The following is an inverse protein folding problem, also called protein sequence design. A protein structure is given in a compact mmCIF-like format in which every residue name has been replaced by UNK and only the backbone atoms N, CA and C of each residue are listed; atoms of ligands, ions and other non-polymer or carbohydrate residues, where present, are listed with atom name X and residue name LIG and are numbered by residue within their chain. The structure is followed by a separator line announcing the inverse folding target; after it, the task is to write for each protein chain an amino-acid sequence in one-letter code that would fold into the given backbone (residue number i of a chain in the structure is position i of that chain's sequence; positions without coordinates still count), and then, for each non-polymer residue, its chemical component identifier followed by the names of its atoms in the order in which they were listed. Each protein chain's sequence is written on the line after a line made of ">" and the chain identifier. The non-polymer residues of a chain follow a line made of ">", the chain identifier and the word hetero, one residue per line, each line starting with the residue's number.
data_IF_531460087307
#
_entry.id   IF_531460087307
#
_cell.length_a   1.000
_cell.length_b   1.000
_cell.length_c   1.000
_cell.angle_alpha   90.00
_cell.angle_beta   90.00
_cell.angle_gamma   90.00
#
_symmetry.space_group_name_H-M   'P 1'
#
loop_
_entity.id
_entity.type
_entity.pdbx_description
1 polymer ?
#
# COMPACT_ATOMS: atom_id res chain seq x y z
N UNK A 1 47.79 -13.46 17.99
CA UNK A 1 46.44 -14.09 19.00
C UNK A 1 45.44 -13.11 19.25
N UNK A 2 44.21 -13.56 18.76
CA UNK A 2 42.85 -12.85 18.70
C UNK A 2 42.73 -12.74 19.93
N UNK A 3 42.04 -12.26 20.81
CA UNK A 3 40.47 -11.20 20.57
C UNK A 3 40.33 -9.71 21.19
N UNK A 4 39.83 -9.36 19.80
CA UNK A 4 38.76 -7.70 20.43
C UNK A 4 37.79 -8.02 20.38
N UNK A 5 37.27 -7.42 21.12
CA UNK A 5 35.88 -7.69 21.86
C UNK A 5 34.40 -7.64 20.45
N UNK A 6 33.73 -9.04 20.41
CA UNK A 6 32.49 -7.92 20.12
C UNK A 6 31.44 -7.85 21.18
N UNK A 7 30.89 -7.20 21.53
CA UNK A 7 30.25 -6.74 22.24
C UNK A 7 29.11 -5.60 21.00
N UNK A 8 27.93 -5.65 20.73
CA UNK A 8 26.64 -4.94 20.08
C UNK A 8 26.87 -5.29 19.21
N UNK A 9 26.11 -6.92 18.62
CA UNK A 9 25.68 -7.06 17.19
C UNK A 9 24.16 -8.03 17.10
N UNK A 10 23.39 -7.79 18.41
CA UNK A 10 22.23 -8.39 18.65
C UNK A 10 20.81 -7.59 18.92
N UNK A 11 21.48 -5.78 18.65
CA UNK A 11 20.11 -5.08 19.14
C UNK A 11 19.66 -4.02 17.67
N UNK A 12 20.86 -4.16 16.50
CA UNK A 12 20.35 -3.38 15.62
C UNK A 12 19.82 -3.99 14.62
N UNK A 13 19.85 -4.80 14.46
CA UNK A 13 19.40 -5.81 13.14
C UNK A 13 17.66 -5.72 13.48
N UNK A 14 17.07 -5.57 14.47
CA UNK A 14 15.56 -5.68 14.50
C UNK A 14 15.28 -4.36 14.08
N UNK A 15 15.88 -3.69 14.48
CA UNK A 15 15.12 -2.27 13.46
C UNK A 15 15.34 -1.96 11.98
N UNK A 16 16.56 -2.32 11.46
CA UNK A 16 17.09 -2.07 10.22
C UNK A 16 16.25 -3.45 9.14
N UNK A 17 15.53 -4.43 9.81
CA UNK A 17 15.11 -4.94 8.93
C UNK A 17 12.81 -4.60 9.07
N UNK A 18 12.85 -3.68 10.32
CA UNK A 18 11.35 -3.57 10.00
C UNK A 18 11.19 -1.97 9.56
N UNK A 19 12.31 -1.53 9.49
CA UNK A 19 12.39 -0.01 8.42
C UNK A 19 12.48 -0.43 6.93
N UNK A 20 12.84 -1.89 6.33
CA UNK A 20 13.25 -2.22 5.42
C UNK A 20 11.78 -2.96 4.60
N UNK A 21 11.47 -3.89 5.60
CA UNK A 21 9.97 -4.28 5.59
C UNK A 21 9.09 -3.34 5.32
N UNK A 22 8.62 -2.13 6.18
CA UNK A 22 7.79 -1.21 6.40
C UNK A 22 8.07 -0.42 4.38
N UNK A 23 9.39 -0.28 4.05
CA UNK A 23 9.42 0.35 2.88
C UNK A 23 9.06 -0.12 1.60
N UNK A 24 9.59 -1.52 1.65
CA UNK A 24 9.36 -2.82 0.45
C UNK A 24 7.93 -2.65 0.14
N UNK A 25 7.20 -2.95 1.56
CA UNK A 25 5.53 -2.94 1.68
C UNK A 25 4.89 -1.20 1.21
N UNK A 26 5.49 -0.19 1.36
CA UNK A 26 4.88 0.81 1.10
C UNK A 26 5.10 0.84 -0.64
N UNK A 27 6.09 0.27 -1.14
CA UNK A 27 6.59 0.69 -2.21
C UNK A 27 5.88 0.07 -3.32
N UNK A 28 5.03 -1.67 -2.81
CA UNK A 28 4.24 -2.62 -3.48
C UNK A 28 2.82 -1.93 -3.48
N UNK A 29 2.61 -1.35 -2.08
CA UNK A 29 1.02 -0.97 -1.83
C UNK A 29 0.98 0.31 -3.23
N UNK A 30 2.19 0.98 -3.38
CA UNK A 30 1.82 2.22 -4.46
C UNK A 30 1.42 2.14 -5.58
N UNK A 31 2.69 0.60 -6.07
CA UNK A 31 2.37 -0.26 -7.49
C UNK A 31 1.11 -0.75 -7.86
N UNK A 32 0.43 -1.39 -6.46
CA UNK A 32 -0.60 -2.10 -6.94
C UNK A 32 -2.09 -1.04 -7.25
N UNK A 33 -2.11 0.00 -6.33
CA UNK A 33 -2.54 1.18 -6.39
C UNK A 33 -2.40 1.88 -7.52
N UNK A 34 -1.81 2.12 -8.32
CA UNK A 34 -1.93 2.51 -9.71
C UNK A 34 -1.86 1.53 -10.43
N UNK A 35 -1.77 0.43 -10.55
CA UNK A 35 -2.41 -1.01 -11.43
C UNK A 35 -3.58 -0.84 -11.45
N UNK A 36 -4.34 -0.81 -10.32
CA UNK A 36 -5.77 -0.91 -9.86
C UNK A 36 -6.34 0.74 -10.18
N UNK A 37 -5.74 1.58 -9.92
CA UNK A 37 -6.19 3.26 -10.61
C UNK A 37 -6.13 3.21 -12.81
N UNK A 38 -5.31 2.55 -13.00
CA UNK A 38 -5.18 2.52 -14.41
C UNK A 38 -6.38 1.49 -14.89
N UNK A 39 -6.68 0.20 -14.13
CA UNK A 39 -7.67 -0.81 -14.95
C UNK A 39 -9.37 -0.04 -14.91
N UNK A 40 -9.02 1.00 -13.61
CA UNK A 40 -10.71 1.67 -12.91
C UNK A 40 -10.81 3.08 -14.04
N UNK A 41 -9.56 3.50 -14.41
CA UNK A 41 -9.35 4.33 -15.73
C UNK A 41 -9.88 3.62 -17.05
N UNK A 42 -9.51 2.62 -17.17
CA UNK A 42 -9.65 2.16 -18.58
C UNK A 42 -11.40 1.73 -18.67
N UNK A 43 -12.08 1.09 -17.80
CA UNK A 43 -13.16 0.65 -17.20
C UNK A 43 -14.61 1.91 -17.41
N UNK A 44 -13.55 3.22 -16.73
CA UNK A 44 -14.90 4.03 -16.73
C UNK A 44 -14.82 4.97 -17.96
N UNK A 45 -13.33 4.94 -18.79
CA UNK A 45 -13.79 5.77 -20.65
C UNK A 45 -14.12 3.93 -21.29
N UNK A 46 -14.43 3.17 -20.99
CA UNK A 46 -14.59 2.32 -21.83
C UNK A 46 -16.67 2.47 -21.45
N UNK A 47 -17.18 2.49 -20.27
CA UNK A 47 -18.14 2.45 -19.81
C UNK A 47 -18.58 3.60 -20.73
N UNK A 48 -17.95 5.04 -20.13
CA UNK A 48 -18.58 6.46 -21.13
C UNK A 48 -18.57 5.97 -22.69
N UNK A 49 -17.82 5.79 -23.29
CA UNK A 49 -18.39 5.24 -24.62
C UNK A 49 -19.71 4.60 -24.59
N UNK A 50 -19.36 4.03 -24.41
CA UNK A 50 -20.78 2.38 -24.54
C UNK A 50 -21.83 3.28 -23.69
N UNK A 51 -21.94 4.78 -23.12
CA UNK A 51 -22.94 5.04 -22.55
C UNK A 51 -23.53 6.27 -23.36
N UNK A 52 -22.86 6.46 -24.54
CA UNK A 52 -22.79 7.40 -25.24
C UNK A 52 -23.22 7.08 -27.09
N UNK A 53 -24.65 7.37 -27.27
CA UNK A 53 -25.43 6.93 -28.16
C UNK A 53 -24.50 7.68 -29.60
N UNK A 54 -23.60 8.69 -29.59
CA UNK A 54 -22.54 9.14 -30.81
C UNK A 54 -22.04 7.89 -31.26
N UNK A 55 -21.43 6.87 -30.42
CA UNK A 55 -20.53 5.70 -30.52
C UNK A 55 -21.44 4.85 -30.66
N UNK A 56 -22.48 5.02 -30.42
CA UNK A 56 -23.80 3.16 -30.78
C UNK A 56 -23.11 2.16 -31.68
N UNK A 57 -22.57 2.91 -32.98
CA UNK A 57 -21.75 1.60 -34.12
C UNK A 57 -20.65 0.93 -33.52
N UNK A 58 -20.13 1.30 -32.77
CA UNK A 58 -18.54 0.51 -32.00
C UNK A 58 -19.11 0.12 -30.32
N UNK A 59 -20.26 0.25 -29.82
CA UNK A 59 -20.30 -0.82 -28.56
C UNK A 59 -19.88 -2.00 -28.33
N UNK A 60 -19.88 -2.95 -29.26
CA UNK A 60 -19.95 -4.20 -29.28
C UNK A 60 -18.27 -4.28 -29.58
N UNK A 61 -17.11 -3.20 -29.55
CA UNK A 61 -15.92 -3.68 -30.22
C UNK A 61 -15.52 -4.57 -29.17
N UNK A 62 -14.43 -4.85 -28.98
CA UNK A 62 -13.30 -5.68 -27.96
C UNK A 62 -12.33 -3.98 -27.44
N UNK A 63 -13.49 -3.37 -26.79
CA UNK A 63 -12.43 -2.35 -26.43
C UNK A 63 -11.40 -2.30 -25.49
N UNK A 64 -11.65 -3.51 -24.58
CA UNK A 64 -10.36 -3.90 -23.75
C UNK A 64 -8.88 -4.14 -24.60
N UNK A 65 -9.48 -4.37 -26.03
CA UNK A 65 -8.24 -4.68 -27.15
C UNK A 65 -7.19 -3.46 -27.46
N UNK A 66 -8.24 -2.11 -27.35
CA UNK A 66 -8.10 -0.98 -27.71
C UNK A 66 -7.76 0.19 -26.60
N UNK A 67 -8.20 0.32 -25.72
CA UNK A 67 -8.18 0.98 -24.76
C UNK A 67 -6.96 0.25 -23.57
N UNK A 68 -6.11 1.47 -23.76
CA UNK A 68 -4.72 0.49 -22.71
C UNK A 68 -4.51 2.04 -21.42
N UNK A 69 -3.30 1.51 -20.93
CA UNK A 69 -2.84 2.68 -19.50
C UNK A 69 -2.27 3.75 -20.64
N UNK A 70 -1.89 3.68 -22.23
CA UNK A 70 -1.49 5.27 -22.65
C UNK A 70 -2.24 5.88 -23.24
N UNK A 71 -3.88 5.73 -23.29
CA UNK A 71 -4.68 6.42 -24.17
C UNK A 71 -5.78 6.73 -23.69
N UNK A 72 -6.53 5.73 -22.47
CA UNK A 72 -7.93 5.88 -21.50
C UNK A 72 -8.27 7.19 -21.01
N UNK A 73 -6.79 7.67 -20.79
CA UNK A 73 -7.38 9.63 -20.16
C UNK A 73 -6.77 10.69 -21.08
N UNK A 74 -6.51 10.34 -22.17
CA UNK A 74 -6.03 11.63 -23.09
C UNK A 74 -6.79 11.58 -24.61
N UNK A 75 -7.34 12.88 -24.76
CA UNK A 75 -8.01 13.15 -25.85
C UNK A 75 -7.41 12.45 -27.12
N UNK A 76 -6.43 12.66 -27.67
CA UNK A 76 -5.83 12.51 -29.07
C UNK A 76 -5.60 10.82 -28.85
N UNK A 77 -5.04 10.07 -27.58
CA UNK A 77 -5.40 8.90 -27.72
C UNK A 77 -6.60 8.18 -27.56
N UNK A 78 -7.31 8.75 -27.11
CA UNK A 78 -8.94 8.20 -27.55
C UNK A 78 -9.85 8.31 -28.93
N UNK A 79 -9.18 9.77 -29.67
CA UNK A 79 -9.19 9.57 -31.29
C UNK A 79 -8.56 8.50 -31.88
N UNK A 80 -7.56 8.35 -31.22
CA UNK A 80 -6.53 6.83 -32.04
C UNK A 80 -7.62 5.50 -31.47
N UNK A 81 -8.18 5.80 -30.69
CA UNK A 81 -9.02 4.46 -30.01
C UNK A 81 -10.20 4.54 -30.86
N UNK A 82 -11.04 5.48 -30.88
CA UNK A 82 -11.52 5.79 -31.48
C UNK A 82 -11.63 5.41 -33.00
N UNK A 83 -10.84 5.59 -33.77
CA UNK A 83 -11.12 5.37 -35.34
C UNK A 83 -10.02 3.38 -35.27
N UNK A 84 -9.32 3.46 -34.39
CA UNK A 84 -8.87 1.50 -34.43
C UNK A 84 -10.36 1.02 -33.99
N UNK A 85 -11.62 1.03 -33.38
CA UNK A 85 -12.34 0.61 -33.11
C UNK A 85 -13.43 0.59 -34.65
N UNK A 86 -13.21 1.67 -35.36
CA UNK A 86 -14.02 1.86 -36.58
C UNK A 86 -13.30 0.92 -37.53
N UNK A 87 -12.48 1.17 -37.36
CA UNK A 87 -11.27 0.29 -38.64
C UNK A 87 -11.57 -1.26 -38.48
N UNK A 88 -11.82 -1.51 -36.81
CA UNK A 88 -12.19 -3.59 -36.23
C UNK A 88 -13.40 -3.71 -36.65
N UNK A 89 -14.49 -2.38 -37.40
CA UNK A 89 -15.71 -3.21 -38.17
C UNK A 89 -15.61 -3.34 -39.33
N UNK A 90 -14.68 -2.92 -39.92
CA UNK A 90 -14.23 -3.44 -41.63
C UNK A 90 -14.82 -1.74 -42.12
N UNK A 91 -15.43 -0.93 -41.71
CA UNK A 91 -15.93 0.29 -42.01
C UNK A 91 -14.85 1.23 -41.68
N UNK A 92 -14.85 2.03 -42.78
CA UNK A 92 -13.84 3.42 -42.61
C UNK A 92 -14.78 4.62 -42.48
N UNK A 93 -14.12 5.68 -41.99
CA UNK A 93 -15.08 6.73 -41.58
C UNK A 93 -15.35 7.24 -43.22
N UNK A 94 -16.45 6.80 -43.32
CA UNK A 94 -17.33 7.59 -44.50
C UNK A 94 -17.73 9.20 -44.72
N UNK A 95 -18.28 9.50 -45.78
CA UNK A 95 -18.35 10.47 -45.80
C UNK A 95 -20.07 11.01 -44.83
N UNK A 96 -19.82 11.19 -43.76
CA UNK A 96 -20.73 11.82 -43.16
C UNK A 96 -21.75 11.21 -42.41
N UNK A 97 -22.58 10.41 -43.47
CA UNK A 97 -23.91 9.46 -43.59
C UNK A 97 -23.74 8.04 -42.67
N UNK A 98 -24.90 7.69 -41.71
CA UNK A 98 -24.99 6.69 -40.97
C UNK A 98 -24.34 7.03 -39.58
N UNK A 99 -24.45 5.83 -38.61
CA UNK A 99 -23.80 5.65 -37.06
C UNK A 99 -22.41 5.54 -37.21
N UNK A 100 -22.34 5.46 -38.25
CA UNK A 100 -20.13 5.41 -38.42
C UNK A 100 -19.69 6.59 -38.31
N UNK A 101 -20.78 7.41 -39.36
CA UNK A 101 -20.46 8.53 -40.03
C UNK A 101 -20.61 9.92 -38.70
N UNK A 102 -21.58 9.94 -38.13
CA UNK A 102 -22.05 10.26 -36.86
C UNK A 102 -20.66 10.05 -35.74
N UNK A 103 -20.11 9.35 -35.60
CA UNK A 103 -18.92 9.07 -34.64
C UNK A 103 -18.12 9.82 -34.99
N UNK A 104 -17.20 9.46 -36.06
CA UNK A 104 -16.29 10.52 -37.28
C UNK A 104 -16.63 11.38 -37.46
N UNK A 105 -17.58 12.51 -37.36
CA UNK A 105 -18.45 14.01 -37.74
C UNK A 105 -18.14 14.37 -36.30
N UNK A 106 -18.42 13.51 -34.98
CA UNK A 106 -18.26 13.85 -33.98
C UNK A 106 -17.06 14.70 -33.28
N UNK A 107 -16.05 13.68 -33.87
CA UNK A 107 -14.42 13.56 -33.70
C UNK A 107 -13.64 14.29 -34.17
N UNK A 108 -13.46 14.44 -35.77
CA UNK A 108 -13.40 15.19 -36.37
C UNK A 108 -14.26 17.22 -36.04
N UNK A 109 -15.49 17.61 -36.05
CA UNK A 109 -15.90 18.36 -35.83
C UNK A 109 -15.62 19.53 -34.31
N UNK A 110 -15.30 18.48 -33.23
CA UNK A 110 -15.35 18.80 -31.62
C UNK A 110 -15.18 17.21 -30.91
N UNK A 111 -14.05 17.00 -31.45
CA UNK A 111 -13.57 15.89 -30.08
C UNK A 111 -13.14 15.95 -28.93
N UNK A 112 -13.08 17.54 -28.20
CA UNK A 112 -12.67 17.74 -27.04
C UNK A 112 -14.28 18.11 -26.26
N UNK A 113 -15.20 18.22 -26.91
CA UNK A 113 -16.23 18.13 -26.73
C UNK A 113 -17.05 16.45 -26.21
N UNK A 114 -16.81 15.53 -27.79
CA UNK A 114 -17.11 14.49 -27.69
C UNK A 114 -16.30 13.04 -26.27
N UNK A 115 -14.78 13.64 -26.25
CA UNK A 115 -14.10 12.67 -25.81
C UNK A 115 -13.50 13.43 -24.39
N UNK A 116 -13.74 14.75 -24.00
CA UNK A 116 -13.44 15.02 -23.17
C UNK A 116 -13.57 14.57 -21.75
N UNK A 117 -15.26 14.39 -22.22
CA UNK A 117 -16.24 14.22 -20.99
C UNK A 117 -15.47 12.16 -20.80
N UNK A 118 -14.96 11.28 -21.77
CA UNK A 118 -14.28 10.20 -21.89
C UNK A 118 -13.14 10.20 -21.34
N UNK A 119 -11.73 11.07 -21.37
CA UNK A 119 -10.97 11.28 -20.89
C UNK A 119 -11.30 12.01 -19.29
N UNK A 120 -12.44 12.80 -18.80
CA UNK A 120 -12.35 12.85 -17.75
C UNK A 120 -12.87 11.83 -16.78
N UNK A 121 -13.88 11.36 -16.96
CA UNK A 121 -14.22 9.84 -16.34
C UNK A 121 -12.75 8.61 -16.31
N UNK A 122 -12.02 8.39 -17.16
CA UNK A 122 -10.95 7.95 -17.14
C UNK A 122 -10.28 8.61 -15.62
N UNK A 123 -9.93 9.49 -15.82
CA UNK A 123 -8.61 10.52 -15.24
C UNK A 123 -9.25 10.18 -13.91
N UNK A 124 -10.43 10.37 -13.59
CA UNK A 124 -11.36 10.51 -12.39
C UNK A 124 -11.56 9.00 -11.50
N UNK A 125 -11.75 8.08 -12.02
CA UNK A 125 -11.79 6.64 -12.01
C UNK A 125 -10.44 6.14 -11.64
N UNK A 126 -9.36 6.75 -12.23
CA UNK A 126 -7.94 6.14 -11.81
C UNK A 126 -7.38 6.77 -10.46
N UNK A 127 -7.91 8.26 -10.34
CA UNK A 127 -7.74 8.77 -9.29
C UNK A 127 -7.64 8.40 -8.09
N UNK A 128 -9.78 8.12 -8.24
CA UNK A 128 -10.02 7.40 -7.03
C UNK A 128 -9.75 6.54 -6.52
N UNK A 129 -9.45 5.56 -7.29
CA UNK A 129 -9.01 4.00 -7.40
C UNK A 129 -7.40 4.35 -6.76
N UNK A 130 -7.09 4.84 -6.93
CA UNK A 130 -5.87 5.02 -6.62
C UNK A 130 -5.68 5.46 -5.01
N UNK A 131 -6.29 6.99 -4.46
CA UNK A 131 -6.27 6.71 -3.30
C UNK A 131 -6.99 6.02 -2.65
N UNK A 132 -8.40 5.53 -2.70
CA UNK A 132 -8.57 4.27 -2.07
C UNK A 132 -7.78 3.08 -1.73
N UNK A 133 -6.85 2.50 -2.30
CA UNK A 133 -6.26 1.54 -2.45
C UNK A 133 -4.81 2.03 -1.75
N UNK A 134 -4.24 2.95 -2.10
CA UNK A 134 -3.56 3.66 -1.17
C UNK A 134 -3.36 3.94 -0.11
N UNK A 135 -4.82 4.46 0.19
CA UNK A 135 -5.23 4.38 1.88
C UNK A 135 -5.57 3.00 2.57
N UNK A 136 -6.44 1.65 2.10
CA UNK A 136 -6.48 0.95 2.82
C UNK A 136 -5.19 0.09 3.18
N UNK A 137 -3.94 0.01 2.00
CA UNK A 137 -2.51 -0.99 1.77
C UNK A 137 -1.66 0.19 2.92
N UNK A 138 -1.55 1.23 3.11
CA UNK A 138 -1.36 1.79 4.12
C UNK A 138 -2.05 1.62 5.37
N UNK A 139 -3.24 1.94 5.67
CA UNK A 139 -4.04 0.89 6.47
C UNK A 139 -3.18 -0.13 7.33
N UNK A 140 -3.29 -1.16 6.35
CA UNK A 140 -2.62 -2.59 6.44
C UNK A 140 -1.15 -2.82 7.45
N UNK A 141 -0.14 -1.62 6.20
CA UNK A 141 1.30 -1.55 7.16
C UNK A 141 1.08 -0.98 8.33
N UNK A 142 0.44 -0.17 8.66
CA UNK A 142 0.44 0.65 9.92
C UNK A 142 -0.17 -0.11 11.33
N UNK A 143 -0.99 -1.15 10.92
CA UNK A 143 -1.59 -1.63 11.63
C UNK A 143 -0.88 -2.93 11.97
N UNK A 144 -0.40 -3.87 10.55
CA UNK A 144 0.38 -4.78 11.15
C UNK A 144 1.45 -4.52 11.82
N UNK A 145 2.05 -3.07 11.78
CA UNK A 145 3.32 -2.63 12.18
C UNK A 145 3.29 -2.61 13.46
N UNK A 146 1.97 -2.11 14.14
CA UNK A 146 1.39 -1.71 15.31
C UNK A 146 0.93 -2.66 16.45
N UNK A 147 0.76 -3.71 15.64
CA UNK A 147 0.28 -5.17 16.10
C UNK A 147 1.74 -5.90 16.55
N UNK A 148 2.65 -5.68 15.41
CA UNK A 148 3.89 -6.02 15.89
C UNK A 148 4.48 -5.86 17.17
N UNK A 149 4.40 -4.37 16.98
CA UNK A 149 4.86 -3.50 18.14
C UNK A 149 4.49 -3.86 19.62
N UNK A 150 2.82 -4.15 19.61
CA UNK A 150 2.17 -4.35 20.64
C UNK A 150 3.03 -5.95 21.02
N UNK A 151 3.17 -6.59 20.19
CA UNK A 151 3.44 -8.31 20.58
C UNK A 151 5.12 -8.07 21.07
N UNK A 152 6.12 -7.04 20.75
CA UNK A 152 7.15 -6.87 20.91
C UNK A 152 7.47 -6.39 22.72
N UNK A 153 6.14 -5.72 22.86
CA UNK A 153 5.66 -4.33 24.11
C UNK A 153 5.56 -5.75 24.95
N UNK A 154 4.58 -6.94 24.53
CA UNK A 154 4.23 -7.53 25.77
C UNK A 154 5.48 -8.50 25.88
N UNK A 155 5.99 -8.65 25.16
CA UNK A 155 7.60 -9.42 25.47
C UNK A 155 8.19 -9.19 26.45
N UNK A 156 8.89 -7.35 25.79
CA UNK A 156 9.92 -7.11 26.64
C UNK A 156 9.32 -6.38 28.28
N UNK A 157 7.77 -6.44 28.35
CA UNK A 157 7.25 -6.09 29.51
C UNK A 157 6.94 -7.34 30.41
N UNK A 158 7.21 -8.72 30.07
CA UNK A 158 7.08 -9.92 30.62
C UNK A 158 8.49 -9.87 30.85
N UNK A 159 9.64 -9.92 30.40
CA UNK A 159 11.17 -10.00 30.64
C UNK A 159 11.29 -9.12 32.07
N UNK A 160 10.68 -7.89 32.21
CA UNK A 160 10.97 -6.79 33.34
C UNK A 160 10.47 -7.40 34.36
N UNK A 161 9.19 -7.71 34.33
CA UNK A 161 8.37 -8.78 35.27
C UNK A 161 9.06 -9.54 36.03
N UNK A 162 9.91 -10.49 35.32
CA UNK A 162 10.81 -11.82 35.79
C UNK A 162 11.68 -11.19 36.20
N UNK A 163 12.51 -9.89 35.92
CA UNK A 163 13.39 -9.63 36.40
C UNK A 163 13.03 -8.87 37.71
N UNK A 164 12.11 -7.89 37.69
CA UNK A 164 11.39 -7.26 39.12
C UNK A 164 11.05 -8.81 39.99
N UNK A 165 10.93 -9.59 39.99
CA UNK A 165 10.72 -10.57 40.96
C UNK A 165 11.82 -11.12 41.37
N UNK A 166 12.93 -11.49 40.68
CA UNK A 166 14.59 -11.76 41.00
C UNK A 166 14.85 -10.96 42.14
N UNK A 167 14.91 -9.37 41.88
CA UNK A 167 15.43 -8.59 42.36
C UNK A 167 14.97 -8.53 44.20
N UNK A 168 13.50 -8.18 44.14
CA UNK A 168 12.60 -8.73 45.27
C UNK A 168 13.19 -10.12 46.02
N UNK A 169 13.17 -10.78 45.28
CA UNK A 169 13.23 -12.11 46.37
C UNK A 169 14.74 -11.96 46.61
N UNK A 170 15.55 -11.90 45.94
CA UNK A 170 16.90 -11.63 45.41
C UNK A 170 17.37 -10.79 47.08
N UNK A 171 16.87 -9.74 46.94
CA UNK A 171 16.77 -8.24 48.08
C UNK A 171 16.19 -8.64 49.42
N UNK A 172 15.04 -9.63 49.55
CA UNK A 172 14.87 -10.46 50.82
C UNK A 172 15.67 -11.66 51.38
N UNK A 173 15.93 -12.45 50.43
CA UNK A 173 17.37 -13.10 50.74
C UNK A 173 18.57 -12.50 51.13
N UNK A 174 18.86 -11.61 50.45
CA UNK A 174 20.35 -11.35 50.79
C UNK A 174 19.61 -10.56 52.62
N UNK A 175 18.53 -9.74 52.36
CA UNK A 175 18.25 -9.15 53.91
C UNK A 175 18.31 -9.99 54.77
N UNK A 176 17.88 -11.00 54.51
CA UNK A 176 17.86 -12.13 55.80
C UNK A 176 19.36 -12.63 56.29
N UNK A 177 20.50 -12.38 54.95
CA UNK A 177 21.67 -13.49 55.38
C UNK A 177 22.33 -12.30 55.84
N UNK A 178 22.16 -10.98 55.97
CA UNK A 178 22.69 -10.03 56.45
C UNK A 178 22.11 -9.97 58.15
N UNK A 179 20.82 -9.96 58.21
CA UNK A 179 20.34 -10.30 59.80
C UNK A 179 20.70 -11.41 60.65
N UNK A 180 20.89 -12.10 59.97
CA UNK A 180 21.70 -13.67 60.45
C UNK A 180 23.00 -13.53 60.72
N UNK A 181 23.63 -12.43 60.03
CA UNK A 181 25.04 -12.34 60.58
C UNK A 181 25.22 -11.07 61.47
N UNK A 182 24.68 -10.51 61.94
CA UNK A 182 24.78 -9.18 61.96
C UNK A 182 24.06 -9.54 64.37
N UNK A 183 23.04 -10.68 64.05
CA UNK A 183 22.78 -11.53 65.57
C UNK A 183 24.02 -12.16 65.99
N UNK A 184 24.81 -13.18 65.14
CA UNK A 184 26.18 -13.57 65.20
C UNK A 184 27.04 -12.83 65.69
N UNK A 185 27.31 -11.89 65.31
CA UNK A 185 28.37 -10.95 66.02
C UNK A 185 28.22 -10.84 67.37
N UNK A 186 26.67 -10.06 67.60
CA UNK A 186 26.39 -9.68 68.98
C UNK A 186 26.15 -10.78 69.68
N UNK A 187 26.15 -12.42 69.36
CA UNK A 187 26.34 -13.23 70.62
C UNK A 187 27.93 -13.34 70.94
N UNK A 188 28.67 -13.39 69.79
CA UNK A 188 30.24 -13.32 69.75
C UNK A 188 30.66 -12.34 71.29
N UNK A 189 29.75 -11.25 71.09
CA UNK A 189 30.51 -10.05 71.63
C UNK A 189 30.33 -10.80 73.96
N UNK A 190 28.87 -10.97 73.73
CA UNK A 190 27.82 -11.04 74.66
C UNK A 190 29.01 -12.39 75.21
N UNK A 191 29.62 -12.79 74.70
CA UNK A 191 29.98 -14.54 75.06
C UNK A 191 31.93 -14.23 75.76
N UNK A 192 32.35 -13.38 74.97
CA UNK A 192 33.53 -12.80 75.17
C UNK A 192 34.24 -11.72 76.27
N UNK A 193 32.86 -12.13 77.08
CA UNK A 193 33.00 -11.03 78.56
C UNK A 193 33.42 -11.79 79.76
#
# INVERSE_FOLDING_TARGET
>A
MKIRGVAAGVGIFGSLGTYGWKVGATTTAYETAKQAGIQAGIEAAIAKIKGNPTFESIWTVGWSNIINRSNYNSIPGLVDAVTAAINSTGQKCPAYTGKIGRACNAISANRDYWLGPVAQAGEQAASAKITAVEFDELAKVTTTSSNAYSAIGYSVTAILIIVLVMIIIYLILCYRRKKKMNKKSQYTKLLNQ
#
